data_IF_887632151154
#
_entry.id   IF_887632151154
#
_cell.length_a   1.000
_cell.length_b   1.000
_cell.length_c   1.000
_cell.angle_alpha   90.00
_cell.angle_beta   90.00
_cell.angle_gamma   90.00
#
_symmetry.space_group_name_H-M   'P 1'
#
loop_
_entity.id
_entity.type
_entity.pdbx_description
1 polymer ?
#
# COMPACT_ATOMS: atom_id res chain seq x y z
N UNK A 1 17.15 21.35 2.31
CA UNK A 1 16.31 20.84 2.97
C UNK A 1 17.32 19.59 3.17
N UNK A 2 17.73 19.14 4.80
CA UNK A 2 18.60 18.59 4.77
C UNK A 2 18.56 17.09 4.74
N UNK A 3 19.26 16.10 4.16
CA UNK A 3 19.33 14.62 3.98
C UNK A 3 18.68 14.40 5.15
N UNK A 4 19.00 14.07 6.19
CA UNK A 4 18.51 13.72 7.54
C UNK A 4 16.83 13.68 7.86
N UNK A 5 16.23 14.95 7.32
CA UNK A 5 15.35 15.32 7.27
C UNK A 5 14.18 14.78 6.01
N UNK A 6 14.50 14.41 4.93
CA UNK A 6 14.10 13.57 4.38
C UNK A 6 13.87 12.42 4.68
N UNK A 7 15.04 11.52 4.81
CA UNK A 7 14.79 10.27 5.26
C UNK A 7 13.93 10.05 6.38
N UNK A 8 13.71 11.03 7.44
CA UNK A 8 13.15 10.72 8.65
C UNK A 8 11.52 11.31 8.06
N UNK A 9 11.27 12.02 6.97
CA UNK A 9 9.75 12.13 7.09
C UNK A 9 9.48 11.01 5.76
N UNK A 10 10.23 10.30 5.35
CA UNK A 10 10.12 8.97 4.53
C UNK A 10 9.48 7.61 5.47
N UNK A 11 10.74 7.86 6.37
CA UNK A 11 10.51 6.92 7.10
C UNK A 11 9.06 7.18 8.18
N UNK A 12 8.55 8.22 8.57
CA UNK A 12 7.33 8.61 9.39
C UNK A 12 6.07 8.57 8.32
N UNK A 13 6.21 8.60 6.83
CA UNK A 13 5.19 7.62 6.38
C UNK A 13 5.25 6.54 6.06
N UNK A 14 6.36 5.52 6.43
CA UNK A 14 6.54 4.21 6.11
C UNK A 14 5.53 3.74 7.56
N UNK A 15 6.21 3.73 8.18
CA UNK A 15 5.86 3.61 9.72
C UNK A 15 3.75 3.80 9.74
N UNK A 16 3.58 4.90 9.14
CA UNK A 16 2.19 5.33 9.22
C UNK A 16 1.45 3.89 8.17
N UNK A 17 2.15 3.59 7.21
CA UNK A 17 1.78 2.28 6.16
C UNK A 17 1.86 0.91 6.78
N UNK A 18 3.23 0.53 7.15
CA UNK A 18 3.27 0.06 7.92
C UNK A 18 2.11 -0.65 9.56
N UNK A 19 2.19 0.44 9.90
CA UNK A 19 0.82 0.33 11.42
C UNK A 19 -0.40 0.20 11.21
N UNK A 20 -0.67 0.93 9.74
CA UNK A 20 -2.16 0.75 9.46
C UNK A 20 -2.69 -0.87 8.84
N UNK A 21 -1.30 -1.57 8.20
CA UNK A 21 -1.25 -2.75 8.32
C UNK A 21 -1.15 -4.00 9.37
N UNK A 22 -0.26 -3.44 10.25
CA UNK A 22 -0.10 -4.15 11.46
C UNK A 22 -1.66 -4.03 12.54
N UNK A 23 -2.43 -3.12 12.22
CA UNK A 23 -3.88 -2.82 13.23
C UNK A 23 -4.78 -3.59 11.86
N UNK A 24 -4.12 -3.98 10.57
CA UNK A 24 -5.13 -4.78 10.26
C UNK A 24 -6.51 -4.27 9.15
N UNK A 25 -6.35 -2.80 9.48
CA UNK A 25 -7.22 -2.03 8.50
C UNK A 25 -7.19 -2.29 7.17
N UNK A 26 -5.83 -2.37 6.38
CA UNK A 26 -6.19 -2.86 5.14
C UNK A 26 -6.66 -4.37 4.70
N UNK A 27 -5.89 -5.23 5.66
CA UNK A 27 -5.96 -6.81 5.19
C UNK A 27 -7.47 -6.91 5.59
N UNK A 28 -8.21 -6.63 6.71
CA UNK A 28 -9.69 -6.20 6.91
C UNK A 28 -10.41 -5.95 5.42
N UNK A 29 -9.74 -4.69 5.23
CA UNK A 29 -10.72 -4.17 3.60
C UNK A 29 -10.35 -5.55 2.37
N UNK A 30 -9.28 -5.88 2.18
CA UNK A 30 -9.44 -6.74 1.10
C UNK A 30 -9.99 -8.06 1.42
N UNK A 31 -10.02 -9.11 2.83
CA UNK A 31 -10.95 -9.71 2.66
C UNK A 31 -12.38 -9.24 2.44
N UNK A 32 -12.94 -8.47 3.23
CA UNK A 32 -14.57 -8.08 2.79
C UNK A 32 -14.84 -7.39 1.25
N UNK A 33 -13.71 -6.74 0.45
CA UNK A 33 -13.64 -6.76 -0.67
C UNK A 33 -13.86 -8.01 -0.88
N UNK A 34 -13.25 -9.15 -0.84
CA UNK A 34 -13.08 -10.29 -1.62
C UNK A 34 -14.48 -11.31 -1.21
N UNK A 35 -14.99 -11.24 0.06
CA UNK A 35 -16.59 -11.60 0.40
C UNK A 35 -17.15 -10.52 -0.38
N UNK A 36 -17.36 -9.29 -0.43
CA UNK A 36 -18.63 -8.39 -1.00
C UNK A 36 -18.54 -9.26 -2.55
N UNK A 37 -16.91 -9.68 -3.28
CA UNK A 37 -17.27 -10.39 -4.93
C UNK A 37 -18.12 -11.37 -4.66
N UNK A 38 -17.32 -12.29 -3.85
CA UNK A 38 -17.60 -13.69 -3.33
C UNK A 38 -19.45 -14.01 -3.19
N UNK A 39 -20.34 -12.80 -3.34
CA UNK A 39 -21.74 -12.46 -2.70
C UNK A 39 -22.58 -11.87 -4.10
N UNK A 40 -21.43 -11.52 -4.95
CA UNK A 40 -22.01 -10.84 -5.78
C UNK A 40 -22.38 -9.06 -5.81
N UNK A 41 -22.46 -8.37 -4.40
CA UNK A 41 -22.58 -7.59 -3.68
C UNK A 41 -21.57 -6.26 -4.68
N UNK A 42 -22.20 -6.15 -5.71
CA UNK A 42 -21.53 -5.13 -6.62
C UNK A 42 -21.20 -3.66 -5.87
N UNK A 43 -22.56 -3.28 -4.98
CA UNK A 43 -22.25 -1.93 -4.68
C UNK A 43 -21.23 -1.95 -3.69
N UNK A 44 -21.12 -2.57 -2.39
CA UNK A 44 -20.39 -3.40 -1.95
C UNK A 44 -18.80 -3.15 -2.49
N UNK A 45 -18.66 -4.12 -3.41
CA UNK A 45 -17.73 -4.17 -3.86
C UNK A 45 -17.03 -3.01 -5.16
N UNK A 46 -17.86 -1.74 -5.31
CA UNK A 46 -17.65 -0.91 -5.96
C UNK A 46 -16.73 0.30 -5.20
N UNK A 47 -17.38 0.36 -3.66
CA UNK A 47 -17.11 0.93 -2.36
C UNK A 47 -15.89 1.28 -1.73
N UNK A 48 -15.50 -0.67 -1.92
CA UNK A 48 -14.42 -1.30 -1.55
C UNK A 48 -13.21 -1.16 -1.93
N UNK A 49 -13.30 -1.10 -3.16
CA UNK A 49 -12.39 -1.12 -4.42
C UNK A 49 -11.95 0.27 -5.21
N UNK A 50 -12.68 1.26 -4.88
CA UNK A 50 -12.40 2.61 -4.53
C UNK A 50 -11.60 3.08 -3.09
N UNK A 51 -11.46 2.25 -2.25
CA UNK A 51 -10.18 2.90 -0.64
C UNK A 51 -9.18 1.65 -1.08
N UNK A 52 -9.67 0.81 -2.14
CA UNK A 52 -8.51 -0.06 -2.31
C UNK A 52 -6.99 0.60 -2.93
N UNK A 53 -7.80 1.59 -4.62
CA UNK A 53 -7.38 2.18 -5.55
C UNK A 53 -6.76 3.30 -3.97
N UNK A 54 -7.35 4.14 -3.16
CA UNK A 54 -6.62 5.28 -2.66
C UNK A 54 -5.72 4.37 -1.39
N UNK A 55 -5.63 3.37 -1.46
CA UNK A 55 -4.40 2.76 -0.01
C UNK A 55 -3.24 2.68 -1.43
N UNK A 56 -3.69 1.51 -2.93
CA UNK A 56 -2.51 1.67 -3.50
C UNK A 56 -1.92 3.13 -3.75
N UNK A 57 -2.39 4.31 -4.06
CA UNK A 57 -1.95 5.42 -4.75
C UNK A 57 -0.94 6.29 -3.35
N UNK A 58 -1.50 5.58 -2.27
CA UNK A 58 -0.57 5.97 -1.19
C UNK A 58 0.85 5.03 -1.20
N UNK A 59 0.55 3.80 -1.18
CA UNK A 59 1.66 3.48 -1.48
C UNK A 59 2.55 3.31 -2.94
N UNK A 60 2.09 3.66 -3.94
CA UNK A 60 2.59 4.04 -5.18
C UNK A 60 3.48 5.66 -5.02
N UNK A 61 2.80 6.64 -3.98
CA UNK A 61 3.40 8.13 -3.87
C UNK A 61 4.78 7.61 -2.86
N UNK A 62 4.91 6.96 -2.05
CA UNK A 62 5.81 6.51 -1.35
C UNK A 62 6.57 5.86 -1.94
N UNK A 63 6.59 4.86 -3.08
CA UNK A 63 7.81 4.43 -3.83
C UNK A 63 8.14 4.73 -4.68
N UNK A 64 7.28 5.96 -5.29
CA UNK A 64 7.92 7.29 -6.40
C UNK A 64 9.10 8.06 -4.92
N UNK A 65 8.60 8.54 -3.84
CA UNK A 65 9.54 9.03 -2.80
C UNK A 65 10.73 8.10 -2.96
N UNK A 66 10.87 7.19 -2.81
CA UNK A 66 11.88 6.20 -2.48
C UNK A 66 12.97 6.11 -3.20
N UNK A 67 12.47 5.91 -4.74
CA UNK A 67 13.45 5.97 -6.16
C UNK A 67 13.79 7.30 -6.39
N UNK A 68 13.42 8.22 -6.08
CA UNK A 68 13.80 9.59 -5.68
C UNK A 68 15.19 9.98 -4.92
N UNK A 69 14.96 9.49 -3.77
CA UNK A 69 15.66 9.64 -2.46
C UNK A 69 17.09 8.17 -2.73
N UNK A 70 16.41 6.95 -3.52
CA UNK A 70 17.91 6.16 -3.70
C UNK A 70 18.71 6.68 -4.88
N UNK A 71 17.97 7.66 -5.89
CA UNK A 71 18.85 8.23 -6.85
C UNK A 71 19.74 9.54 -6.29
N UNK A 72 19.15 9.76 -5.34
CA UNK A 72 20.04 11.10 -4.87
C UNK A 72 21.10 10.68 -3.73
N UNK A 73 20.69 9.64 -2.93
CA UNK A 73 21.31 9.11 -1.89
C UNK A 73 21.23 7.46 -1.40
N UNK A 74 22.21 7.07 -2.42
CA UNK A 74 21.60 5.24 -2.79
C UNK A 74 22.51 4.95 -1.40
N UNK A 75 22.78 5.31 -1.00
CA UNK A 75 23.74 5.04 0.57
C UNK A 75 22.73 4.40 1.83
N UNK A 76 21.49 5.78 2.18
CA UNK A 76 20.46 5.58 2.87
C UNK A 76 19.32 4.08 3.01
N UNK A 77 19.66 3.23 1.92
CA UNK A 77 19.04 1.86 2.15
C UNK A 77 17.34 1.91 2.49
N UNK A 78 16.70 2.81 2.30
CA UNK A 78 15.57 2.82 2.91
C UNK A 78 14.28 1.77 2.29
N UNK A 79 13.38 1.52 3.45
CA UNK A 79 12.81 0.34 2.95
C UNK A 79 11.63 0.59 1.93
N UNK A 80 11.70 -0.58 1.12
CA UNK A 80 10.64 -0.81 -0.14
C UNK A 80 9.22 -0.54 0.90
N UNK A 81 8.37 0.13 0.41
CA UNK A 81 6.45 -0.24 0.61
C UNK A 81 5.99 -0.79 -0.28
N UNK A 82 6.22 -1.68 -1.23
CA UNK A 82 5.90 -2.12 -2.62
C UNK A 82 5.56 -3.67 -2.12
N UNK A 83 5.68 -4.08 -0.39
CA UNK A 83 4.76 -5.16 0.14
C UNK A 83 3.24 -4.49 0.58
N UNK A 84 3.23 -3.69 0.85
CA UNK A 84 2.04 -2.76 1.61
C UNK A 84 0.97 -2.69 -0.26
N UNK A 85 1.54 -2.89 -1.46
CA UNK A 85 0.69 -2.64 -2.28
C UNK A 85 -0.53 -3.93 -2.42
N UNK A 86 -1.35 -3.71 -2.90
CA UNK A 86 -2.81 -4.79 -3.21
C UNK A 86 -2.78 -4.72 -4.62
N UNK A 87 -2.74 -6.55 -5.54
CA UNK A 87 -3.19 -6.48 -6.19
C UNK A 87 -4.13 -7.63 -6.81
N UNK A 88 -4.74 -7.46 -7.77
CA UNK A 88 -5.66 -8.61 -8.30
C UNK A 88 -5.03 -9.77 -9.32
N UNK A 89 -4.90 -11.10 -8.05
CA UNK A 89 -4.98 -12.55 -8.35
C UNK A 89 -5.45 -12.98 -9.80
N UNK A 90 -5.36 -12.91 -10.57
CA UNK A 90 -6.44 -13.00 -12.02
C UNK A 90 -6.76 -14.96 -11.81
N UNK A 91 -5.48 -15.47 -11.45
CA UNK A 91 -5.51 -16.97 -11.25
C UNK A 91 -6.74 -17.68 -10.17
N UNK A 92 -6.58 -17.20 -9.26
CA UNK A 92 -7.13 -17.20 -8.15
C UNK A 92 -8.93 -15.97 -7.90
N UNK A 93 -8.64 -14.98 -9.13
CA UNK A 93 -9.73 -14.05 -8.78
C UNK A 93 -10.14 -13.14 -6.94
N UNK A 94 -9.27 -13.31 -6.49
CA UNK A 94 -9.09 -12.54 -5.83
C UNK A 94 -7.92 -11.35 -5.38
N UNK A 95 -8.20 -10.62 -4.34
CA UNK A 95 -7.38 -9.40 -4.46
C UNK A 95 -6.89 -9.75 -2.65
N UNK A 96 -5.28 -9.82 -3.34
CA UNK A 96 -4.14 -9.92 -2.19
C UNK A 96 -3.05 -9.04 -2.10
N UNK A 97 -2.25 -8.85 -0.87
CA UNK A 97 -1.11 -7.74 -0.81
C UNK A 97 -0.27 -8.78 -1.68
N UNK A 98 0.88 -7.98 -2.44
CA UNK A 98 2.29 -8.05 -3.37
C UNK A 98 3.69 -8.34 -2.38
N UNK A 99 3.19 -9.91 -1.95
CA UNK A 99 3.68 -9.89 -0.48
C UNK A 99 4.28 -11.94 -1.72
#
# INVERSE_FOLDING_TARGET
MDTEELSKRYMEKYNELAKKFEELEISNLVETLNNAISRSDMAKTNELYDKVLEWNAKVEKLSGAKIALDIQFSYLRLPSPALFGVTFDGEEKIWKFNT
#
